data_IF_660088523888
#
_entry.id   IF_660088523888
#
_cell.length_a   1.000
_cell.length_b   1.000
_cell.length_c   1.000
_cell.angle_alpha   90.00
_cell.angle_beta   90.00
_cell.angle_gamma   90.00
#
_symmetry.space_group_name_H-M   'P 1'
#
loop_
_entity.id
_entity.type
_entity.pdbx_description
1 polymer ?
#
# COMPACT_ATOMS: atom_id res chain seq x y z
N UNK A 1 46.41 12.66 -73.13
CA UNK A 1 47.80 13.60 -73.41
C UNK A 1 47.05 14.97 -74.49
N UNK A 2 47.78 16.34 -73.99
CA UNK A 2 47.54 17.07 -74.31
C UNK A 2 47.64 17.60 -75.73
N UNK A 3 46.62 17.76 -76.65
CA UNK A 3 46.91 18.20 -77.77
C UNK A 3 45.90 19.95 -78.45
N UNK A 4 47.59 20.51 -79.02
CA UNK A 4 47.06 21.97 -79.25
C UNK A 4 46.12 21.89 -80.34
N UNK A 5 45.17 22.98 -79.85
CA UNK A 5 44.42 23.32 -80.78
C UNK A 5 45.41 24.68 -81.95
N UNK A 6 44.11 24.78 -82.80
CA UNK A 6 44.80 25.74 -83.75
C UNK A 6 45.14 27.63 -83.64
N UNK A 7 44.69 27.52 -82.16
CA UNK A 7 45.18 28.84 -81.43
C UNK A 7 45.82 29.01 -80.40
N UNK A 8 46.41 27.63 -80.11
CA UNK A 8 47.69 27.33 -79.48
C UNK A 8 47.83 26.99 -77.94
N UNK A 9 46.52 27.36 -77.55
CA UNK A 9 46.23 27.07 -75.76
C UNK A 9 46.46 25.19 -75.78
N UNK A 10 46.53 24.63 -74.96
CA UNK A 10 47.01 23.07 -74.61
C UNK A 10 45.54 22.66 -73.96
N UNK A 11 44.40 22.34 -74.46
CA UNK A 11 43.30 21.48 -74.01
C UNK A 11 43.44 20.47 -73.70
N UNK A 12 42.70 19.34 -72.53
CA UNK A 12 42.52 18.27 -72.42
C UNK A 12 42.50 17.14 -73.79
N UNK A 13 42.70 16.43 -74.62
CA UNK A 13 41.83 16.12 -75.55
C UNK A 13 40.63 14.98 -75.19
N UNK A 14 40.31 15.24 -74.33
CA UNK A 14 39.00 14.38 -73.77
C UNK A 14 37.84 15.11 -73.73
N UNK A 15 36.65 14.70 -75.07
CA UNK A 15 35.67 15.36 -75.18
C UNK A 15 34.56 15.25 -73.61
N UNK A 16 34.14 15.95 -73.49
CA UNK A 16 33.01 16.41 -72.14
C UNK A 16 31.84 15.35 -72.28
N UNK A 17 31.92 14.66 -73.81
CA UNK A 17 30.85 14.04 -73.58
C UNK A 17 31.08 12.47 -73.65
N UNK A 18 32.52 12.13 -73.59
CA UNK A 18 33.14 10.85 -73.38
C UNK A 18 33.52 10.45 -71.66
N UNK A 19 33.54 11.37 -70.83
CA UNK A 19 33.19 11.98 -69.56
C UNK A 19 32.33 11.17 -69.08
N UNK A 20 31.43 9.88 -68.97
CA UNK A 20 30.76 9.18 -68.32
C UNK A 20 31.42 9.38 -66.80
N UNK A 21 30.39 10.32 -65.67
CA UNK A 21 30.77 10.10 -64.52
C UNK A 21 30.53 9.38 -63.67
N UNK A 22 31.70 8.18 -63.76
CA UNK A 22 31.52 6.34 -62.95
C UNK A 22 30.83 6.71 -61.55
N UNK A 23 29.91 7.43 -61.44
CA UNK A 23 29.22 7.74 -60.26
C UNK A 23 29.34 6.67 -58.98
N UNK A 24 29.08 5.38 -59.96
CA UNK A 24 29.17 3.62 -58.93
C UNK A 24 30.22 3.60 -58.36
N UNK A 25 31.58 4.03 -58.18
CA UNK A 25 32.78 4.09 -57.24
C UNK A 25 32.91 5.50 -56.54
N UNK A 26 32.24 6.67 -56.73
CA UNK A 26 32.32 8.06 -55.51
C UNK A 26 31.05 7.42 -54.44
N UNK A 27 30.00 6.78 -55.24
CA UNK A 27 28.78 6.58 -54.38
C UNK A 27 29.01 5.14 -53.32
N UNK A 28 30.07 4.13 -53.75
CA UNK A 28 30.62 2.95 -53.42
C UNK A 28 31.38 3.62 -52.21
N UNK A 29 32.76 4.44 -52.47
CA UNK A 29 33.57 4.93 -51.74
C UNK A 29 33.07 6.00 -50.81
N UNK A 30 31.92 6.25 -51.13
CA UNK A 30 31.53 7.68 -50.05
C UNK A 30 30.10 6.69 -49.02
N UNK A 31 29.96 5.84 -49.44
CA UNK A 31 29.14 4.82 -48.55
C UNK A 31 30.01 4.27 -47.65
N UNK A 32 31.26 3.57 -48.39
CA UNK A 32 31.58 2.96 -47.47
C UNK A 32 32.73 3.75 -46.38
N UNK A 33 32.85 4.98 -46.70
CA UNK A 33 33.49 6.23 -45.53
C UNK A 33 32.79 6.09 -44.78
N UNK A 34 31.38 6.77 -45.38
CA UNK A 34 30.16 7.00 -44.04
C UNK A 34 30.14 6.18 -43.14
N UNK A 35 29.68 4.42 -43.64
CA UNK A 35 29.86 3.32 -42.89
C UNK A 35 30.78 2.82 -41.82
N UNK A 36 31.91 3.68 -42.22
CA UNK A 36 33.18 3.33 -40.98
C UNK A 36 32.98 4.17 -40.36
N UNK A 37 32.91 5.73 -40.85
CA UNK A 37 32.79 6.75 -39.41
C UNK A 37 31.52 6.38 -38.42
N UNK A 38 30.41 5.93 -39.39
CA UNK A 38 29.18 5.20 -38.34
C UNK A 38 29.94 4.42 -37.63
N UNK A 39 30.08 3.18 -37.74
CA UNK A 39 30.98 2.45 -37.08
C UNK A 39 31.88 3.26 -36.26
N UNK A 40 32.99 3.37 -36.47
CA UNK A 40 33.49 4.32 -35.24
C UNK A 40 32.76 4.76 -34.63
N UNK A 41 32.01 5.16 -34.37
CA UNK A 41 31.06 6.45 -33.88
C UNK A 41 30.22 5.47 -32.64
N UNK A 42 29.65 4.58 -33.26
CA UNK A 42 29.05 3.45 -32.78
C UNK A 42 29.71 2.77 -31.72
N UNK A 43 30.95 2.03 -32.38
CA UNK A 43 32.12 2.17 -31.06
C UNK A 43 32.56 2.62 -30.18
N UNK A 44 32.99 4.26 -30.06
CA UNK A 44 33.41 5.32 -29.16
C UNK A 44 32.14 5.36 -28.34
N UNK A 45 31.18 5.92 -28.85
CA UNK A 45 29.94 6.00 -27.46
C UNK A 45 29.29 4.33 -27.19
N UNK A 46 29.51 3.13 -27.54
CA UNK A 46 29.25 2.12 -26.63
C UNK A 46 30.60 1.82 -25.78
N UNK A 47 31.96 2.31 -26.08
CA UNK A 47 32.69 2.29 -25.13
C UNK A 47 32.95 3.28 -23.70
N UNK A 48 32.30 4.26 -23.90
CA UNK A 48 32.23 4.95 -22.86
C UNK A 48 30.98 5.01 -22.27
N UNK A 49 29.57 3.98 -22.75
CA UNK A 49 28.84 4.02 -22.29
C UNK A 49 28.98 3.08 -21.32
N UNK A 50 29.70 1.98 -21.41
CA UNK A 50 30.05 0.94 -20.58
C UNK A 50 31.25 1.21 -19.77
N UNK A 51 32.28 1.99 -19.89
CA UNK A 51 33.07 2.54 -19.23
C UNK A 51 32.07 3.33 -18.05
N UNK A 52 31.21 3.92 -18.06
CA UNK A 52 30.23 4.66 -17.29
C UNK A 52 29.53 3.37 -16.50
N UNK A 53 29.67 1.80 -16.93
CA UNK A 53 29.07 0.97 -16.21
C UNK A 53 27.55 0.72 -16.77
N UNK A 54 26.77 1.38 -17.70
CA UNK A 54 25.97 1.24 -18.57
C UNK A 54 25.38 -0.61 -19.24
N UNK A 55 24.83 -1.25 -18.95
CA UNK A 55 24.33 -2.10 -19.42
C UNK A 55 23.64 -2.44 -21.04
N UNK A 56 24.48 -1.61 -21.83
CA UNK A 56 23.95 -1.41 -23.30
C UNK A 56 24.54 -2.55 -24.07
N UNK A 57 24.25 -2.90 -25.46
CA UNK A 57 24.72 -3.66 -26.25
C UNK A 57 25.46 -2.79 -27.04
N UNK A 58 26.12 -3.37 -28.06
CA UNK A 58 26.19 -2.90 -29.60
C UNK A 58 25.20 -2.20 -30.65
N UNK A 59 24.26 -3.06 -30.75
CA UNK A 59 22.98 -3.42 -31.16
C UNK A 59 22.31 -2.04 -30.93
N UNK A 60 22.20 -2.12 -29.68
CA UNK A 60 21.18 -0.85 -29.28
C UNK A 60 21.58 0.55 -29.19
N UNK A 61 23.32 0.62 -29.55
CA UNK A 61 23.51 2.26 -30.29
C UNK A 61 23.54 2.27 -31.57
N UNK A 62 24.05 1.28 -32.35
CA UNK A 62 24.39 0.87 -33.62
C UNK A 62 22.56 0.73 -34.91
N UNK A 63 21.80 0.52 -34.09
CA UNK A 63 20.71 0.68 -34.57
C UNK A 63 19.49 1.57 -34.20
N UNK A 64 19.29 2.07 -34.58
CA UNK A 64 17.83 3.54 -34.26
C UNK A 64 16.68 2.99 -33.56
N UNK A 65 16.38 1.85 -34.50
CA UNK A 65 14.89 1.06 -33.42
C UNK A 65 14.81 0.48 -32.08
N UNK A 66 16.46 0.44 -31.50
CA UNK A 66 16.53 -0.40 -30.38
C UNK A 66 16.87 0.84 -29.58
N UNK A 67 17.40 2.24 -30.06
CA UNK A 67 17.35 3.14 -28.95
C UNK A 67 16.54 3.52 -27.76
N UNK A 68 15.43 3.43 -27.83
CA UNK A 68 14.41 2.75 -26.97
C UNK A 68 15.38 1.84 -25.21
N UNK A 69 15.45 1.25 -25.83
CA UNK A 69 16.32 0.04 -24.35
C UNK A 69 17.81 0.71 -24.19
N UNK A 70 18.14 1.41 -24.80
CA UNK A 70 19.03 2.87 -23.97
C UNK A 70 18.81 3.13 -22.97
N UNK A 71 17.25 4.27 -22.75
CA UNK A 71 16.81 4.38 -21.20
C UNK A 71 16.59 3.25 -20.47
N UNK A 72 15.89 2.24 -21.11
CA UNK A 72 15.99 1.23 -20.03
C UNK A 72 17.11 0.77 -19.19
N UNK A 73 18.44 0.82 -20.16
CA UNK A 73 19.66 -0.01 -19.56
C UNK A 73 20.17 0.86 -18.56
N UNK A 74 19.88 2.53 -18.36
CA UNK A 74 19.90 3.07 -17.93
C UNK A 74 19.38 3.28 -16.53
N UNK A 75 18.20 3.24 -17.10
CA UNK A 75 16.71 3.16 -15.70
C UNK A 75 17.60 1.60 -14.38
N UNK A 76 17.60 0.60 -15.48
CA UNK A 76 18.29 -0.19 -14.38
C UNK A 76 19.55 -0.40 -14.02
N UNK A 77 20.29 0.28 -14.06
CA UNK A 77 22.07 1.10 -13.97
C UNK A 77 21.53 1.98 -12.41
N UNK A 78 20.28 2.92 -12.76
CA UNK A 78 20.17 3.55 -11.76
C UNK A 78 19.58 3.28 -10.19
N UNK A 79 18.96 1.71 -10.77
CA UNK A 79 18.35 1.09 -9.87
C UNK A 79 19.15 0.75 -8.92
N UNK A 80 19.70 -0.19 -9.93
CA UNK A 80 20.83 -0.93 -8.63
C UNK A 80 21.67 0.20 -7.91
N UNK A 81 21.78 1.26 -8.31
CA UNK A 81 22.75 1.87 -7.97
C UNK A 81 21.81 2.44 -6.21
N UNK A 82 20.96 2.91 -6.60
CA UNK A 82 19.96 3.09 -5.73
C UNK A 82 19.85 2.12 -4.30
N UNK A 83 19.49 0.68 -4.59
CA UNK A 83 19.73 -0.34 -3.72
C UNK A 83 20.83 -0.78 -3.31
N UNK A 84 22.34 -0.22 -4.07
CA UNK A 84 23.61 -0.09 -3.30
C UNK A 84 23.76 0.77 -2.05
N UNK A 85 22.82 2.18 -2.96
CA UNK A 85 22.99 3.30 -1.66
C UNK A 85 21.89 3.30 -0.82
N UNK A 86 20.92 2.13 -0.79
CA UNK A 86 19.76 2.07 0.38
C UNK A 86 20.51 1.16 1.69
N UNK A 87 21.12 -0.11 0.97
CA UNK A 87 22.16 -0.83 2.01
C UNK A 87 23.30 0.08 3.06
N UNK A 88 23.73 0.84 2.30
CA UNK A 88 25.04 1.99 2.73
C UNK A 88 24.32 3.15 3.77
N UNK A 89 22.99 3.20 3.77
CA UNK A 89 22.06 4.07 4.32
C UNK A 89 21.98 5.69 3.80
N UNK A 90 22.41 5.60 2.67
CA UNK A 90 22.37 6.95 1.98
C UNK A 90 21.25 7.16 1.47
N UNK A 91 20.16 7.74 2.14
CA UNK A 91 18.58 8.38 1.54
C UNK A 91 18.76 9.17 0.33
N UNK A 92 19.91 10.18 0.27
CA UNK A 92 19.79 11.55 -0.42
C UNK A 92 19.99 10.36 -2.03
N UNK A 93 20.97 9.86 -2.12
CA UNK A 93 20.98 9.10 -3.64
C UNK A 93 20.78 8.38 -3.71
N UNK A 94 20.02 6.99 -2.70
CA UNK A 94 18.80 6.29 -3.26
C UNK A 94 17.52 7.11 -4.03
N UNK A 95 16.90 7.93 -2.98
CA UNK A 95 15.88 8.55 -3.65
C UNK A 95 16.57 9.55 -5.18
N UNK A 96 17.98 10.15 -5.39
CA UNK A 96 17.87 10.53 -6.63
C UNK A 96 18.09 9.73 -7.36
N UNK A 97 18.48 8.70 -7.32
CA UNK A 97 18.72 7.40 -8.23
C UNK A 97 17.92 6.63 -8.38
N UNK A 98 16.76 6.62 -7.82
CA UNK A 98 15.21 6.29 -8.28
C UNK A 98 14.58 6.87 -8.93
N UNK A 99 14.12 8.59 -8.36
CA UNK A 99 13.93 9.10 -9.66
C UNK A 99 14.32 9.28 -10.42
N UNK A 100 15.49 9.16 -11.41
CA UNK A 100 16.51 9.30 -12.37
C UNK A 100 15.86 7.78 -13.10
N UNK A 101 15.96 6.74 -12.42
CA UNK A 101 15.42 5.06 -12.61
C UNK A 101 14.29 5.63 -13.74
N UNK A 102 12.88 6.14 -12.46
CA UNK A 102 11.93 5.91 -13.12
C UNK A 102 12.02 7.09 -14.31
N UNK A 103 12.32 8.33 -14.07
CA UNK A 103 12.66 9.49 -15.50
C UNK A 103 12.89 8.71 -16.51
N UNK A 104 13.94 7.71 -16.74
CA UNK A 104 14.35 7.27 -17.64
C UNK A 104 13.73 6.52 -18.21
N UNK A 105 12.86 5.43 -17.51
CA UNK A 105 11.74 4.65 -17.93
C UNK A 105 10.73 4.71 -16.62
N UNK A 106 9.42 5.10 -17.24
CA UNK A 106 7.87 5.05 -16.66
C UNK A 106 7.77 3.54 -16.50
N UNK A 107 7.98 2.55 -16.86
CA UNK A 107 7.55 1.36 -16.99
C UNK A 107 8.79 0.55 -16.31
N UNK A 108 9.70 1.22 -15.30
CA UNK A 108 10.16 0.81 -14.39
C UNK A 108 9.62 0.20 -12.63
N UNK A 109 8.21 -0.28 -12.83
CA UNK A 109 7.59 -0.83 -11.49
C UNK A 109 8.56 -0.52 -10.06
N UNK A 110 9.59 -1.71 -10.31
CA UNK A 110 10.40 -1.59 -8.95
C UNK A 110 11.19 -0.23 -8.51
N UNK A 111 11.43 0.67 -9.79
CA UNK A 111 11.81 1.86 -8.97
C UNK A 111 10.77 3.03 -8.73
N UNK A 112 9.67 3.27 -9.64
CA UNK A 112 8.67 3.87 -9.08
C UNK A 112 8.18 3.33 -7.60
N UNK A 113 7.68 1.81 -7.66
CA UNK A 113 7.23 1.38 -6.33
C UNK A 113 8.37 1.98 -4.82
N UNK A 114 9.44 1.46 -5.27
CA UNK A 114 10.80 2.08 -3.94
C UNK A 114 10.57 3.27 -3.85
N UNK A 115 10.77 4.12 -4.84
CA UNK A 115 10.71 5.36 -4.46
C UNK A 115 9.10 5.97 -3.95
N UNK A 116 7.91 5.67 -4.04
CA UNK A 116 6.67 6.05 -3.71
C UNK A 116 6.62 5.47 -2.18
N UNK A 117 7.66 4.30 -1.70
CA UNK A 117 7.38 3.89 -0.84
C UNK A 117 8.23 4.83 0.47
N UNK A 118 9.61 5.19 0.00
CA UNK A 118 10.56 5.94 0.97
C UNK A 118 9.86 7.30 0.78
N UNK A 119 9.20 8.03 -0.31
CA UNK A 119 8.08 9.32 0.18
C UNK A 119 7.17 9.46 1.19
N UNK A 120 7.02 8.51 1.51
CA UNK A 120 5.57 7.90 2.25
C UNK A 120 5.47 8.82 3.74
N UNK A 121 6.67 9.12 4.18
CA UNK A 121 7.07 9.52 5.23
C UNK A 121 7.79 10.97 5.42
N UNK A 122 8.24 11.62 4.24
CA UNK A 122 8.40 12.85 3.86
C UNK A 122 7.96 13.81 3.13
N UNK A 123 6.90 12.76 1.99
CA UNK A 123 6.36 14.15 1.28
C UNK A 123 4.87 12.98 0.62
N UNK A 124 3.79 12.59 1.55
CA UNK A 124 2.89 12.13 1.28
C UNK A 124 2.11 12.06 0.17
N UNK A 125 1.88 13.10 -0.25
CA UNK A 125 1.25 13.78 -1.23
C UNK A 125 2.12 13.11 -2.56
N UNK A 126 3.21 13.38 -3.03
CA UNK A 126 3.89 12.92 -4.03
C UNK A 126 3.62 11.55 -3.92
N UNK A 127 4.48 10.83 -2.70
CA UNK A 127 4.01 9.22 -3.02
C UNK A 127 2.77 8.67 -3.35
N UNK A 128 1.21 9.38 -2.92
CA UNK A 128 0.18 9.42 -3.03
C UNK A 128 -0.46 9.52 -4.46
N UNK A 129 0.29 10.65 -5.03
CA UNK A 129 0.75 10.69 -6.79
C UNK A 129 1.47 9.51 -7.44
N UNK A 130 2.34 8.99 -7.21
CA UNK A 130 3.21 7.55 -7.58
C UNK A 130 2.40 6.63 -7.51
N UNK A 131 1.38 6.21 -5.87
CA UNK A 131 1.06 5.38 -6.34
C UNK A 131 -0.15 5.30 -7.42
N UNK A 132 -0.93 6.15 -7.92
CA UNK A 132 -1.77 6.22 -8.63
C UNK A 132 -1.32 6.36 -9.81
N UNK A 133 -0.13 6.86 -10.38
CA UNK A 133 0.39 6.36 -11.73
C UNK A 133 0.73 4.87 -11.96
N UNK A 134 1.24 4.45 -10.54
CA UNK A 134 1.68 3.30 -10.76
C UNK A 134 0.87 2.22 -11.23
N UNK A 135 -1.08 2.28 -10.53
CA UNK A 135 -1.73 1.39 -10.91
C UNK A 135 -2.82 2.00 -12.14
N UNK A 136 -2.02 2.85 -12.67
CA UNK A 136 -2.92 3.24 -14.12
C UNK A 136 -1.38 2.74 -15.29
N UNK A 137 -0.25 3.32 -14.97
CA UNK A 137 0.54 2.32 -15.87
C UNK A 137 1.41 1.12 -16.08
N UNK A 138 1.04 0.67 -14.11
CA UNK A 138 1.20 -0.92 -14.29
C UNK A 138 -0.18 -1.95 -13.95
N UNK A 139 -0.85 -2.05 -14.76
CA UNK A 139 -2.40 -3.25 -14.91
C UNK A 139 -2.11 -4.33 -13.95
N UNK A 140 -1.20 -5.49 -14.50
CA UNK A 140 -0.54 -6.37 -14.01
C UNK A 140 0.14 -6.41 -12.65
N UNK A 141 0.47 -4.82 -11.52
CA UNK A 141 0.85 -4.86 -10.48
C UNK A 141 -0.19 -4.07 -9.72
N UNK A 142 -1.39 -3.67 -10.35
CA UNK A 142 -2.62 -2.80 -9.45
C UNK A 142 -2.74 -3.35 -7.89
N UNK A 143 -3.46 -4.59 -7.79
CA UNK A 143 -3.95 -4.95 -6.60
C UNK A 143 -2.48 -4.63 -5.53
N UNK A 144 -1.50 -5.42 -5.53
CA UNK A 144 -0.15 -5.15 -4.91
C UNK A 144 -0.20 -3.65 -4.68
N UNK A 145 -0.01 -2.48 -5.62
CA UNK A 145 0.53 -1.45 -5.37
C UNK A 145 -1.01 -1.10 -4.49
N UNK A 146 -1.97 -0.79 -4.77
CA UNK A 146 -3.21 -0.76 -4.20
C UNK A 146 -3.12 -1.15 -2.80
N UNK A 147 -2.91 -2.39 -2.39
CA UNK A 147 -2.49 -2.61 -0.92
C UNK A 147 -1.21 -2.32 -0.25
N UNK A 148 -0.24 -1.94 -1.07
CA UNK A 148 0.83 -1.27 -0.37
C UNK A 148 0.43 -0.05 0.33
N UNK A 149 -0.66 0.97 -1.22
CA UNK A 149 -1.04 2.25 -0.61
C UNK A 149 -1.79 1.99 0.29
N UNK A 150 -2.61 1.11 0.68
CA UNK A 150 -3.75 1.18 1.62
C UNK A 150 -2.89 1.10 2.78
N UNK A 151 -2.22 0.11 3.32
CA UNK A 151 -1.37 0.00 4.21
C UNK A 151 -0.77 1.60 4.62
N UNK A 152 -0.66 2.31 3.96
CA UNK A 152 0.42 3.75 3.82
C UNK A 152 -0.53 4.40 4.06
N UNK A 153 -1.96 4.62 3.71
CA UNK A 153 -2.91 5.15 3.77
C UNK A 153 -3.32 5.53 5.47
N UNK A 154 -3.73 3.83 5.74
CA UNK A 154 -4.66 3.70 7.00
C UNK A 154 -4.19 4.33 8.14
N UNK A 155 -2.47 4.31 8.62
CA UNK A 155 -2.32 4.53 9.41
C UNK A 155 -2.10 6.36 9.28
N UNK A 156 -1.50 6.91 8.42
CA UNK A 156 -2.37 8.30 8.74
C UNK A 156 -3.05 9.07 8.51
N UNK A 157 -4.57 7.91 8.57
CA UNK A 157 -5.63 8.71 8.29
C UNK A 157 -6.25 9.50 7.50
N UNK A 158 -5.70 8.96 6.47
CA UNK A 158 -5.75 9.95 4.98
C UNK A 158 -6.99 9.55 4.00
N UNK A 159 -8.40 9.34 4.50
CA UNK A 159 -9.58 8.69 4.30
C UNK A 159 -10.19 9.53 3.04
N UNK A 160 -9.58 10.71 2.80
CA UNK A 160 -10.11 10.77 1.14
C UNK A 160 -9.22 10.52 -0.05
N UNK A 161 -7.94 10.14 0.30
CA UNK A 161 -7.39 9.14 -0.58
C UNK A 161 -7.57 7.71 -0.59
N UNK A 162 -8.20 7.27 0.42
CA UNK A 162 -8.71 5.55 0.74
C UNK A 162 -10.04 5.36 0.03
N UNK A 163 -11.18 6.54 0.04
CA UNK A 163 -11.79 6.98 -0.38
C UNK A 163 -12.01 6.92 -2.09
N UNK A 164 -10.89 7.43 -2.66
CA UNK A 164 -10.34 7.89 -4.05
C UNK A 164 -10.25 6.49 -4.46
N UNK A 165 -9.26 5.72 -3.39
CA UNK A 165 -8.68 4.43 -4.13
C UNK A 165 -9.60 3.16 -4.26
N UNK A 166 -10.25 3.27 -2.97
CA UNK A 166 -11.42 2.03 -3.05
C UNK A 166 -12.58 1.55 -3.87
N UNK A 167 -12.90 2.59 -4.45
CA UNK A 167 -14.02 2.38 -5.54
C UNK A 167 -13.25 1.88 -7.19
N UNK A 168 -11.98 1.82 -7.46
CA UNK A 168 -11.01 1.53 -8.67
C UNK A 168 -11.01 0.50 -8.03
N UNK A 169 -10.72 0.25 -6.93
CA UNK A 169 -9.99 -1.37 -6.20
C UNK A 169 -11.30 -2.54 -6.55
N UNK A 170 -12.57 -1.57 -5.74
CA UNK A 170 -13.22 -3.04 -5.95
C UNK A 170 -13.95 -3.29 -7.07
N UNK A 171 -13.77 -2.91 -8.12
CA UNK A 171 -13.71 -3.10 -9.80
C UNK A 171 -13.14 -3.76 -10.28
N UNK A 172 -11.84 -4.25 -9.88
CA UNK A 172 -10.86 -5.21 -10.38
C UNK A 172 -10.57 -6.23 -10.47
N UNK A 173 -12.27 -7.01 -9.35
CA UNK A 173 -12.48 -8.31 -9.31
C UNK A 173 -11.73 -9.11 -8.60
N UNK A 174 -10.99 -8.38 -7.67
CA UNK A 174 -9.86 -9.40 -6.96
C UNK A 174 -10.29 -9.98 -5.54
N UNK A 175 -10.21 -11.34 -4.93
CA UNK A 175 -10.48 -11.66 -3.67
C UNK A 175 -10.25 -10.80 -2.61
N UNK A 176 -9.68 -9.77 -2.80
CA UNK A 176 -9.56 -8.65 -1.71
C UNK A 176 -10.79 -7.51 -1.39
N UNK A 177 -12.11 -7.64 -2.06
CA UNK A 177 -13.40 -7.10 -2.33
C UNK A 177 -13.27 -6.40 -0.52
N UNK A 178 -14.03 -7.87 -0.02
CA UNK A 178 -13.88 -7.20 1.56
C UNK A 178 -12.91 -6.04 2.09
N UNK A 179 -11.89 -5.91 1.94
CA UNK A 179 -10.99 -5.43 2.68
C UNK A 179 -10.82 -3.93 1.82
N UNK A 180 -11.28 -3.74 0.72
CA UNK A 180 -11.45 -2.30 -0.06
C UNK A 180 -12.82 -2.01 1.10
N UNK A 181 -13.71 -2.78 0.99
CA UNK A 181 -15.46 -2.20 0.97
C UNK A 181 -14.84 -2.04 3.05
N UNK A 182 -14.67 -2.92 3.37
CA UNK A 182 -14.12 -1.97 4.81
C UNK A 182 -13.37 -0.87 5.26
N UNK A 183 -12.53 -0.62 4.25
CA UNK A 183 -11.68 0.73 3.76
C UNK A 183 -12.75 1.70 3.95
N UNK A 184 -13.34 1.65 2.52
CA UNK A 184 -14.52 2.72 1.81
C UNK A 184 -15.28 3.18 3.21
N UNK A 185 -15.94 1.88 3.72
CA UNK A 185 -16.79 2.32 4.72
C UNK A 185 -16.08 3.03 6.12
N UNK A 186 -15.10 2.44 6.20
CA UNK A 186 -14.75 3.07 7.86
C UNK A 186 -14.20 4.68 6.92
N UNK A 187 -13.76 4.60 6.51
CA UNK A 187 -13.29 6.19 5.78
C UNK A 187 -14.58 7.13 5.83
N UNK A 188 -15.64 6.45 5.18
CA UNK A 188 -16.86 7.21 4.41
C UNK A 188 -17.36 7.66 5.83
N UNK A 189 -17.68 6.76 7.04
CA UNK A 189 -17.77 7.06 7.97
C UNK A 189 -17.65 8.41 8.52
N UNK A 190 -16.22 8.98 8.16
CA UNK A 190 -15.22 9.65 8.71
C UNK A 190 -15.16 11.12 8.09
N UNK A 191 -15.48 11.20 6.58
CA UNK A 191 -15.59 12.20 5.52
C UNK A 191 -16.70 12.57 5.72
N UNK A 192 -17.50 11.86 6.23
CA UNK A 192 -19.11 11.97 6.00
C UNK A 192 -19.84 12.51 4.29
N UNK A 193 -18.67 11.86 3.19
CA UNK A 193 -19.07 11.89 1.60
C UNK A 193 -19.71 11.04 0.72
N UNK A 194 -21.03 11.19 0.92
CA UNK A 194 -21.93 10.06 0.55
C UNK A 194 -21.65 10.08 -0.92
N UNK A 195 -20.62 11.38 -1.42
CA UNK A 195 -21.16 10.92 -3.29
C UNK A 195 -20.16 10.04 -3.75
N UNK A 196 -19.59 9.20 -3.09
CA UNK A 196 -18.82 7.88 -3.24
C UNK A 196 -19.72 6.96 -3.65
N UNK A 197 -20.02 6.64 -2.54
CA UNK A 197 -21.50 5.57 -2.11
C UNK A 197 -22.34 5.98 -3.03
N UNK A 198 -23.21 6.88 -3.25
CA UNK A 198 -23.95 7.22 -4.07
C UNK A 198 -23.60 6.57 -6.06
N UNK A 199 -22.24 7.05 -6.37
CA UNK A 199 -21.43 6.87 -7.35
C UNK A 199 -21.25 5.67 -7.43
N UNK A 200 -21.21 4.57 -7.10
CA UNK A 200 -21.11 3.30 -7.24
C UNK A 200 -22.21 2.33 -7.16
N UNK A 201 -23.08 3.02 -6.46
CA UNK A 201 -25.08 2.34 -6.87
C UNK A 201 -25.36 3.02 -7.71
N UNK A 202 -25.10 3.81 -8.63
CA UNK A 202 -25.22 4.24 -9.93
C UNK A 202 -25.20 3.29 -10.93
N UNK A 203 -24.17 2.67 -11.05
CA UNK A 203 -23.00 1.93 -11.24
C UNK A 203 -23.05 -0.05 -11.01
N UNK A 204 -24.13 -0.78 -10.36
CA UNK A 204 -24.11 -1.80 -9.93
C UNK A 204 -23.55 -3.01 -10.70
N UNK A 205 -23.90 -2.64 -11.98
CA UNK A 205 -23.13 -4.10 -12.87
C UNK A 205 -22.26 -4.50 -12.59
N UNK A 206 -21.36 -2.82 -11.92
CA UNK A 206 -19.48 -3.01 -12.21
C UNK A 206 -19.21 -3.82 -11.02
N UNK A 207 -20.26 -4.09 -9.77
CA UNK A 207 -19.37 -4.74 -8.48
C UNK A 207 -19.54 -5.51 -8.19
N UNK A 208 -18.50 -6.40 -7.42
CA UNK A 208 -18.59 -7.58 -7.19
C UNK A 208 -19.76 -7.92 -6.37
N UNK A 209 -20.50 -9.28 -6.34
CA UNK A 209 -21.37 -10.05 -5.56
C UNK A 209 -21.48 -9.40 -3.85
N UNK A 210 -22.51 -8.85 -3.36
CA UNK A 210 -22.73 -8.47 -2.03
C UNK A 210 -22.41 -6.94 -1.72
N UNK A 211 -21.39 -6.53 -2.72
CA UNK A 211 -21.05 -4.83 -2.52
C UNK A 211 -22.21 -4.27 -2.30
N UNK A 212 -22.91 -4.20 -3.11
CA UNK A 212 -24.03 -3.10 -4.04
C UNK A 212 -24.94 -3.93 -1.92
N UNK A 213 -25.50 -4.57 -1.49
CA UNK A 213 -26.22 -5.05 -0.32
C UNK A 213 -25.84 -4.09 0.75
N UNK A 214 -24.37 -3.72 0.89
CA UNK A 214 -23.82 -3.67 1.86
C UNK A 214 -23.49 -1.99 2.33
N UNK A 215 -23.59 -1.65 0.65
CA UNK A 215 -23.35 -0.24 0.29
C UNK A 215 -24.98 0.71 0.61
N UNK A 216 -25.74 -0.09 -0.13
CA UNK A 216 -27.55 0.27 0.17
C UNK A 216 -27.61 0.25 1.91
N UNK A 217 -27.42 -0.84 2.38
CA UNK A 217 -27.73 -0.72 4.03
C UNK A 217 -26.80 0.12 4.41
N UNK A 218 -25.55 0.65 4.68
CA UNK A 218 -24.50 1.85 4.64
C UNK A 218 -25.75 2.92 4.52
N UNK A 219 -26.06 3.36 3.91
CA UNK A 219 -26.97 4.32 3.02
C UNK A 219 -28.33 4.40 4.28
N UNK A 220 -29.34 3.28 4.38
CA UNK A 220 -30.21 2.82 5.27
C UNK A 220 -29.70 3.32 6.96
N UNK A 221 -28.58 3.04 7.17
CA UNK A 221 -28.03 2.66 8.42
C UNK A 221 -28.10 4.77 8.63
N UNK A 222 -27.47 5.36 7.85
CA UNK A 222 -27.46 6.65 7.96
C UNK A 222 -28.35 7.36 8.32
N UNK A 223 -29.18 7.07 7.04
CA UNK A 223 -30.80 7.45 6.82
C UNK A 223 -31.76 7.35 7.91
N UNK A 224 -31.80 6.43 8.76
CA UNK A 224 -32.79 6.33 9.22
C UNK A 224 -32.78 6.09 10.75
N UNK A 225 -33.39 6.16 11.66
CA UNK A 225 -33.25 5.72 13.22
C UNK A 225 -33.33 4.40 13.41
N UNK A 226 -32.30 4.41 14.32
CA UNK A 226 -31.29 3.10 14.91
C UNK A 226 -32.30 1.97 14.33
N UNK A 227 -33.39 2.03 15.36
CA UNK A 227 -34.75 0.96 15.23
C UNK A 227 -35.55 0.16 13.88
N UNK A 228 -34.96 1.36 13.35
CA UNK A 228 -35.38 1.27 11.48
C UNK A 228 -34.78 0.46 10.87
N UNK A 229 -33.46 0.89 10.80
CA UNK A 229 -32.16 0.37 10.52
C UNK A 229 -31.61 -1.18 10.93
N UNK A 230 -32.14 -1.09 12.24
CA UNK A 230 -32.01 -2.87 12.87
C UNK A 230 -32.90 -3.66 11.98
N UNK A 231 -34.84 -3.47 12.12
CA UNK A 231 -35.25 -4.19 10.85
C UNK A 231 -35.12 -4.51 9.89
N UNK A 232 -34.13 -3.62 8.81
CA UNK A 232 -33.69 -3.73 7.99
C UNK A 232 -32.56 -4.82 7.66
N UNK A 233 -31.52 -4.53 9.05
CA UNK A 233 -30.46 -5.11 8.97
C UNK A 233 -30.88 -6.38 9.38
N UNK A 234 -31.73 -6.85 10.17
CA UNK A 234 -32.34 -7.99 10.21
C UNK A 234 -33.00 -9.18 9.56
N UNK A 235 -32.84 -8.47 8.16
CA UNK A 235 -33.65 -9.10 7.52
C UNK A 235 -32.36 -9.95 6.79
N UNK A 236 -32.84 -11.29 6.65
CA UNK A 236 -31.20 -12.48 6.05
C UNK A 236 -31.11 -11.79 4.24
N UNK A 237 -30.01 -12.01 4.66
CA UNK A 237 -28.96 -11.35 3.40
C UNK A 237 -29.24 -12.07 2.11
N UNK A 238 -29.22 -11.49 0.64
CA UNK A 238 -29.11 -12.52 -0.20
C UNK A 238 -28.62 -13.62 -0.37
N UNK A 239 -29.38 -15.31 -0.80
CA UNK A 239 -29.19 -16.18 -1.34
C UNK A 239 -27.67 -16.36 -1.73
N UNK A 240 -26.55 -17.06 -1.40
CA UNK A 240 -24.94 -17.00 -1.76
C UNK A 240 -24.41 -15.91 -1.45
N UNK A 241 -24.84 -14.77 -0.39
CA UNK A 241 -23.87 -13.13 0.10
C UNK A 241 -22.37 -14.13 0.28
N UNK A 242 -21.20 -13.11 0.32
CA UNK A 242 -20.22 -13.57 0.41
C UNK A 242 -20.42 -13.34 2.21
N UNK A 243 -19.01 -13.91 2.68
CA UNK A 243 -18.67 -13.60 4.11
C UNK A 243 -18.60 -12.20 4.96
N UNK A 244 -18.26 -11.10 4.39
CA UNK A 244 -17.91 -9.94 4.65
C UNK A 244 -19.53 -9.33 4.61
N UNK A 245 -20.61 -9.79 3.61
CA UNK A 245 -21.97 -8.96 3.78
C UNK A 245 -22.14 -9.38 5.53
N UNK A 246 -22.29 -10.92 6.18
CA UNK A 246 -22.90 -11.26 7.08
C UNK A 246 -21.70 -10.40 8.31
N UNK A 247 -20.34 -10.29 7.93
CA UNK A 247 -19.59 -9.64 8.43
C UNK A 247 -20.44 -8.07 9.16
N UNK A 248 -20.22 -7.35 8.43
CA UNK A 248 -20.55 -5.77 8.33
C UNK A 248 -22.36 -5.88 8.75
N UNK A 249 -23.30 -6.56 8.93
CA UNK A 249 -24.46 -6.81 9.31
C UNK A 249 -24.46 -6.82 10.58
N UNK A 250 -23.72 -7.90 11.32
CA UNK A 250 -23.83 -8.43 12.50
C UNK A 250 -22.64 -7.21 13.16
N UNK A 251 -21.80 -6.40 12.33
CA UNK A 251 -20.70 -5.28 12.72
C UNK A 251 -21.88 -4.42 12.92
N UNK A 252 -22.86 -3.74 12.04
CA UNK A 252 -23.65 -2.39 12.28
C UNK A 252 -24.38 -2.74 13.45
N UNK A 253 -25.50 -4.10 13.38
CA UNK A 253 -26.58 -4.28 14.57
C UNK A 253 -25.50 -4.19 16.05
N UNK A 254 -24.14 -4.22 16.00
CA UNK A 254 -23.50 -4.35 17.39
C UNK A 254 -23.32 -2.57 17.38
N UNK A 255 -22.71 -1.84 16.78
CA UNK A 255 -22.69 -0.35 16.30
C UNK A 255 -23.81 0.48 16.40
N UNK A 256 -25.19 -0.32 16.53
CA UNK A 256 -26.26 0.83 16.33
C UNK A 256 -27.04 0.21 17.54
N UNK A 257 -26.33 -0.41 18.64
CA UNK A 257 -26.94 -0.62 20.35
C UNK A 257 -27.40 -2.32 20.04
N UNK A 258 -27.54 -2.96 19.22
CA UNK A 258 -28.41 -4.20 19.43
C UNK A 258 -27.79 -5.43 19.32
N UNK A 259 -26.83 -5.43 20.56
CA UNK A 259 -25.65 -6.64 20.39
C UNK A 259 -26.25 -7.72 20.54
N UNK A 260 -27.22 -8.21 21.22
CA UNK A 260 -27.94 -9.60 21.16
C UNK A 260 -28.57 -9.94 19.99
N UNK A 261 -28.85 -9.17 19.23
CA UNK A 261 -29.59 -9.76 17.77
C UNK A 261 -28.28 -9.88 17.12
N UNK A 262 -26.75 -9.29 17.46
CA UNK A 262 -25.98 -9.83 16.62
C UNK A 262 -25.61 -11.12 16.88
N UNK A 263 -25.52 -11.45 18.62
CA UNK A 263 -25.38 -12.78 19.08
C UNK A 263 -26.43 -13.56 18.32
N UNK A 264 -27.32 -13.67 17.96
CA UNK A 264 -28.26 -14.50 17.77
C UNK A 264 -27.96 -14.71 16.71
N UNK A 265 -27.42 -13.78 15.68
CA UNK A 265 -26.93 -14.15 14.04
C UNK A 265 -26.04 -14.94 14.23
N UNK A 266 -25.08 -14.75 15.09
CA UNK A 266 -23.16 -15.03 15.35
C UNK A 266 -24.02 -17.09 15.48
N UNK A 267 -24.76 -16.96 16.09
CA UNK A 267 -25.40 -18.16 17.02
C UNK A 267 -26.15 -18.99 16.04
N UNK A 268 -26.53 -18.80 13.99
CA UNK A 268 -27.63 -19.33 13.13
C UNK A 268 -26.20 -20.14 12.85
N UNK A 269 -27.06 -21.26 12.44
CA UNK A 269 -26.18 -22.45 11.76
C UNK A 269 -25.63 -22.35 10.06
N UNK A 270 -26.30 -21.16 9.85
CA UNK A 270 -26.27 -20.82 8.21
C UNK A 270 -25.37 -19.37 8.36
N UNK A 271 -24.47 -19.02 9.00
CA UNK A 271 -23.53 -18.25 8.81
C UNK A 271 -22.32 -18.53 8.62
N UNK A 272 -21.93 -18.11 7.90
CA UNK A 272 -20.60 -18.94 6.84
C UNK A 272 -19.02 -17.88 7.42
N UNK A 273 -19.30 -17.08 8.51
CA UNK A 273 -18.33 -16.54 9.13
C UNK A 273 -17.25 -17.39 9.48
N UNK A 274 -15.64 -17.11 9.26
CA UNK A 274 -14.81 -17.82 9.76
C UNK A 274 -14.28 -17.49 11.24
N UNK A 275 -13.41 -18.45 11.84
CA UNK A 275 -13.46 -18.57 13.31
C UNK A 275 -12.80 -16.80 13.86
N UNK A 276 -12.01 -16.54 12.99
CA UNK A 276 -11.73 -15.46 13.96
C UNK A 276 -12.31 -14.21 13.34
N UNK A 277 -12.91 -13.44 12.22
CA UNK A 277 -14.27 -12.61 12.34
C UNK A 277 -15.28 -13.26 13.63
N UNK A 278 -15.89 -14.17 13.26
CA UNK A 278 -16.79 -15.11 14.53
C UNK A 278 -15.87 -14.48 15.84
N UNK A 279 -15.28 -15.01 16.01
CA UNK A 279 -14.69 -14.15 17.68
C UNK A 279 -14.60 -12.88 17.77
N UNK A 280 -14.27 -12.42 17.11
CA UNK A 280 -13.98 -10.92 17.20
C UNK A 280 -14.92 -10.22 17.38
N UNK A 281 -16.05 -10.54 16.43
CA UNK A 281 -18.04 -9.97 16.22
C UNK A 281 -18.40 -10.46 17.78
N UNK A 282 -17.61 -12.33 18.18
CA UNK A 282 -18.54 -12.22 18.83
C UNK A 282 -17.91 -11.79 20.95
N UNK A 283 -16.79 -11.48 20.97
CA UNK A 283 -16.03 -10.26 21.66
C UNK A 283 -16.36 -9.31 22.40
N UNK A 284 -16.76 -8.29 20.83
CA UNK A 284 -17.31 -7.21 20.32
C UNK A 284 -18.61 -7.07 20.86
N UNK A 285 -19.59 -8.03 20.57
CA UNK A 285 -21.27 -8.10 20.97
C UNK A 285 -21.78 -8.68 22.32
N UNK A 286 -20.80 -9.20 23.08
CA UNK A 286 -20.69 -9.63 24.64
C UNK A 286 -20.29 -8.57 25.44
N UNK A 287 -19.03 -7.81 25.04
CA UNK A 287 -18.63 -6.94 25.39
C UNK A 287 -19.87 -5.42 25.73
N UNK A 288 -20.53 -5.51 24.45
CA UNK A 288 -21.63 -4.10 24.33
C UNK A 288 -23.04 -4.74 24.85
N UNK A 289 -23.33 -5.93 25.21
CA UNK A 289 -24.29 -6.34 25.95
C UNK A 289 -24.29 -6.42 27.22
N UNK A 290 -22.84 -6.32 27.51
CA UNK A 290 -22.83 -6.65 28.97
C UNK A 290 -22.88 -8.11 29.65
N UNK A 291 -22.70 -8.72 28.67
CA UNK A 291 -22.56 -10.01 29.17
C UNK A 291 -21.46 -10.67 30.02
N UNK A 292 -21.01 -9.95 30.98
CA UNK A 292 -19.50 -10.01 31.91
C UNK A 292 -19.31 -11.91 31.77
N UNK A 293 -19.76 -12.75 32.06
CA UNK A 293 -19.27 -14.08 32.26
C UNK A 293 -19.25 -14.71 30.92
N UNK A 294 -19.62 -14.63 30.11
CA UNK A 294 -19.72 -15.32 28.66
C UNK A 294 -18.54 -14.51 27.97
N UNK A 295 -18.29 -13.01 27.95
CA UNK A 295 -17.19 -12.36 27.78
C UNK A 295 -15.75 -12.72 28.26
N UNK A 296 -15.70 -12.37 29.62
CA UNK A 296 -14.99 -13.13 30.48
C UNK A 296 -14.75 -15.02 29.72
N UNK A 297 -15.10 -15.32 29.93
CA UNK A 297 -15.11 -17.29 29.66
C UNK A 297 -14.24 -17.08 27.85
N UNK A 298 -15.26 -16.36 27.38
CA UNK A 298 -14.56 -16.34 25.83
C UNK A 298 -13.43 -15.76 25.63
N UNK A 299 -12.90 -14.82 26.19
CA UNK A 299 -11.15 -13.85 26.74
C UNK A 299 -10.52 -14.93 27.33
N UNK A 300 -10.69 -15.40 27.84
CA UNK A 300 -9.74 -16.30 28.85
C UNK A 300 -9.76 -18.22 27.93
N UNK A 301 -10.56 -18.07 27.25
CA UNK A 301 -10.45 -19.18 26.10
C UNK A 301 -9.86 -18.99 24.87
N UNK A 302 -9.60 -18.17 24.81
CA UNK A 302 -8.23 -17.46 23.82
C UNK A 302 -7.06 -16.75 24.48
N UNK A 303 -7.22 -16.47 25.51
CA UNK A 303 -5.88 -16.56 26.11
C UNK A 303 -4.73 -17.99 26.11
N UNK A 304 -5.53 -19.20 26.74
CA UNK A 304 -5.52 -20.29 26.84
C UNK A 304 -4.95 -21.14 25.74
N UNK A 305 -5.11 -20.64 24.26
CA UNK A 305 -4.86 -20.84 23.17
C UNK A 305 -2.78 -20.88 22.88
N UNK A 306 -2.23 -21.47 21.78
CA UNK A 306 -0.73 -20.97 21.94
C UNK A 306 -0.86 -20.07 21.11
N UNK A 307 0.07 -19.42 21.72
CA UNK A 307 1.10 -18.24 21.50
C UNK A 307 0.50 -18.24 19.62
N UNK A 308 0.08 -16.90 19.08
CA UNK A 308 0.19 -16.62 17.79
C UNK A 308 -0.18 -15.47 17.66
N UNK A 309 0.33 -14.78 16.54
CA UNK A 309 0.13 -13.16 15.89
C UNK A 309 -1.13 -12.83 15.77
N UNK A 310 -1.80 -14.02 15.41
CA UNK A 310 -3.21 -14.29 14.90
C UNK A 310 -4.28 -13.95 16.29
N UNK A 311 -3.82 -14.37 17.52
CA UNK A 311 -4.43 -14.62 18.62
C UNK A 311 -4.02 -13.08 19.33
N UNK A 312 -2.84 -12.51 19.17
CA UNK A 312 -2.36 -11.50 19.66
C UNK A 312 -3.24 -10.01 18.87
N UNK A 313 -3.11 -10.07 17.75
CA UNK A 313 -4.25 -8.98 17.07
C UNK A 313 -5.63 -9.82 17.26
N UNK A 314 -6.69 -10.44 17.35
CA UNK A 314 -7.53 -10.40 18.33
C UNK A 314 -7.79 -9.52 19.66
N UNK A 315 -6.86 -9.80 19.99
CA UNK A 315 -7.17 -9.60 21.58
C UNK A 315 -6.29 -8.05 21.87
N UNK A 316 -5.34 -7.38 21.32
CA UNK A 316 -4.68 -6.41 21.47
C UNK A 316 -6.15 -5.74 20.39
N UNK A 317 -6.34 -5.61 18.96
CA UNK A 317 -7.72 -5.15 18.64
C UNK A 317 -9.04 -4.70 19.77
N UNK A 318 -8.77 -5.98 19.84
CA UNK A 318 -10.25 -6.11 20.83
C UNK A 318 -9.94 -4.87 21.61
N UNK A 319 -9.26 -5.33 22.59
CA UNK A 319 -8.68 -4.10 24.19
C UNK A 319 -8.19 -2.87 23.31
N UNK A 320 -7.90 -2.39 22.62
CA UNK A 320 -7.45 -1.09 21.92
C UNK A 320 -9.13 -0.47 21.62
N UNK A 321 -10.01 -1.30 20.54
CA UNK A 321 -11.16 -0.47 20.52
C UNK A 321 -12.42 -0.66 22.05
N UNK A 322 -12.18 -1.44 22.55
CA UNK A 322 -12.96 -1.59 24.22
C UNK A 322 -12.02 -1.82 25.49
N UNK A 323 -11.41 -0.95 25.87
CA UNK A 323 -10.33 -0.59 26.98
C UNK A 323 -10.94 -1.57 28.46
N UNK A 324 -10.83 -2.83 28.33
CA UNK A 324 -11.20 -2.84 29.97
C UNK A 324 -9.86 -3.17 30.84
N UNK A 325 -9.49 -2.55 31.87
CA UNK A 325 -8.49 -2.67 32.63
C UNK A 325 -8.63 -4.08 33.30
N UNK A 326 -9.23 -4.93 33.98
CA UNK A 326 -9.54 -6.35 33.91
C UNK A 326 -8.63 -7.15 33.25
N UNK A 327 -9.50 -7.34 32.47
CA UNK A 327 -9.06 -8.08 31.02
C UNK A 327 -7.34 -7.77 30.46
N UNK A 328 -7.49 -6.27 30.70
CA UNK A 328 -5.87 -5.97 29.76
C UNK A 328 -4.59 -6.66 30.73
N UNK A 329 -5.09 -6.53 31.97
CA UNK A 329 -3.96 -6.70 33.28
C UNK A 329 -4.08 -8.53 32.99
N UNK A 330 -5.13 -9.25 32.68
CA UNK A 330 -4.37 -10.78 32.30
C UNK A 330 -4.32 -11.14 31.05
N UNK A 331 -3.72 -9.75 30.01
CA UNK A 331 -3.47 -10.12 28.81
C UNK A 331 -2.23 -10.02 28.95
N UNK A 332 -2.08 -8.92 29.74
CA UNK A 332 -0.96 -8.14 30.22
C UNK A 332 0.46 -9.33 30.43
N UNK A 333 -0.22 -10.01 31.51
CA UNK A 333 0.48 -11.54 31.78
C UNK A 333 0.77 -13.04 30.80
N UNK A 334 -0.31 -12.88 30.09
CA UNK A 334 -0.52 -14.15 29.31
C UNK A 334 0.25 -14.07 27.75
N UNK A 335 -0.01 -12.22 27.61
CA UNK A 335 0.76 -12.52 26.09
C UNK A 335 2.13 -11.57 26.69
N UNK A 336 2.76 -12.52 25.77
CA UNK A 336 4.19 -12.12 25.31
C UNK A 336 5.48 -12.20 24.54
N UNK A 337 5.76 -10.86 23.73
CA UNK A 337 6.02 -11.08 22.23
C UNK A 337 7.05 -12.04 22.07
N UNK A 338 7.45 -13.09 23.22
CA UNK A 338 8.78 -13.61 23.13
C UNK A 338 8.09 -15.20 23.34
N UNK A 339 6.88 -15.75 23.54
CA UNK A 339 6.52 -16.67 23.58
C UNK A 339 6.29 -16.64 21.87
N UNK A 340 6.37 -15.98 20.80
CA UNK A 340 6.25 -16.86 19.53
C UNK A 340 7.66 -17.49 18.94
N UNK A 341 7.28 -17.90 17.99
CA UNK A 341 8.24 -19.00 17.64
C UNK A 341 9.09 -18.35 16.66
N UNK A 342 8.38 -17.22 15.70
CA UNK A 342 8.89 -16.48 14.49
C UNK A 342 9.84 -15.04 14.80
N UNK A 343 11.06 -14.52 14.43
CA UNK A 343 11.68 -13.66 14.57
C UNK A 343 10.26 -12.45 13.84
N UNK A 344 10.00 -12.62 12.87
CA UNK A 344 9.87 -11.41 11.97
C UNK A 344 8.16 -11.25 12.31
N UNK A 345 7.60 -12.33 13.33
CA UNK A 345 6.41 -11.92 14.20
C UNK A 345 6.43 -11.24 15.35
N UNK A 346 7.79 -11.20 16.22
CA UNK A 346 7.69 -10.50 17.40
C UNK A 346 7.85 -8.90 17.58
N UNK A 347 8.26 -8.35 16.36
CA UNK A 347 8.22 -7.17 16.64
C UNK A 347 6.92 -6.38 16.62
N UNK A 348 6.02 -7.04 15.27
CA UNK A 348 4.02 -6.81 15.18
C UNK A 348 3.80 -6.91 16.43
N UNK A 349 4.09 -8.01 16.99
CA UNK A 349 2.91 -8.50 18.43
C UNK A 349 3.85 -7.08 19.66
N UNK A 350 4.98 -7.10 19.74
CA UNK A 350 5.49 -5.77 20.54
C UNK A 350 4.91 -4.70 20.68
N UNK A 351 4.97 -4.35 18.93
CA UNK A 351 4.17 -2.97 18.88
C UNK A 351 2.51 -2.76 18.89
N UNK A 352 1.92 -4.14 18.64
CA UNK A 352 0.70 -3.81 18.96
C UNK A 352 0.59 -3.62 20.36
N UNK A 353 0.46 -4.94 21.80
CA UNK A 353 0.85 -4.86 22.94
C UNK A 353 1.33 -3.11 23.49
N UNK A 354 2.64 -2.95 23.26
CA UNK A 354 3.03 -1.09 23.17
C UNK A 354 2.14 -0.60 23.01
N UNK A 355 1.04 -0.43 22.24
CA UNK A 355 0.13 0.31 21.58
C UNK A 355 -1.29 0.34 23.06
N UNK A 356 -1.55 -1.01 22.82
CA UNK A 356 -2.63 -1.40 23.99
C UNK A 356 -2.10 -0.65 25.44
N UNK A 357 -0.79 -1.06 25.78
CA UNK A 357 -0.79 -0.48 27.29
C UNK A 357 -0.91 0.88 27.02
N UNK A 358 -0.83 1.23 26.31
CA UNK A 358 -0.73 3.16 25.78
C UNK A 358 -2.44 3.32 25.67
N UNK A 359 -3.21 2.54 25.21
CA UNK A 359 -4.64 3.36 25.61
C UNK A 359 -5.26 2.94 27.00
N UNK A 360 -4.30 1.65 27.50
CA UNK A 360 -4.49 1.81 29.16
C UNK A 360 -3.86 2.53 30.10
N UNK A 361 -3.03 3.49 29.51
CA UNK A 361 -2.53 4.31 30.22
C UNK A 361 -1.14 3.80 31.47
N UNK A 362 -0.46 3.03 30.66
CA UNK A 362 0.45 1.83 31.32
C UNK A 362 1.82 2.33 30.92
N UNK A 363 1.75 3.26 31.28
CA UNK A 363 3.33 3.93 30.83
C UNK A 363 4.57 2.97 31.60
N UNK A 364 4.66 2.51 32.69
CA UNK A 364 5.46 1.73 32.83
C UNK A 364 5.71 0.61 31.73
N UNK A 365 4.36 0.01 31.72
CA UNK A 365 4.59 -1.48 31.11
C UNK A 365 5.23 -0.74 29.05
N UNK A 366 4.56 0.53 28.94
CA UNK A 366 4.95 1.11 27.19
C UNK A 366 6.71 0.87 27.74
N UNK A 367 7.28 1.58 28.78
CA UNK A 367 8.94 2.02 28.60
C UNK A 367 9.68 0.65 28.68
N UNK A 368 8.69 -0.58 28.79
CA UNK A 368 9.47 -1.62 29.36
C UNK A 368 9.39 -2.42 27.85
N UNK A 369 8.25 -2.46 27.01
CA UNK A 369 8.20 -2.94 25.60
C UNK A 369 8.87 -1.87 24.62
N UNK A 370 9.15 -0.98 24.57
CA UNK A 370 9.84 0.14 24.26
C UNK A 370 11.25 -0.40 24.23
N UNK A 371 11.43 -0.34 25.47
CA UNK A 371 13.26 -1.10 25.68
C UNK A 371 13.91 -2.11 25.04
N UNK A 372 12.54 -3.32 25.23
CA UNK A 372 12.62 -4.54 23.97
C UNK A 372 12.73 -4.68 22.45
N UNK A 373 11.64 -3.37 21.97
CA UNK A 373 11.51 -2.67 20.64
C UNK A 373 12.62 -2.05 20.28
N UNK A 374 13.76 -1.30 20.62
CA UNK A 374 14.76 -1.02 20.56
C UNK A 374 15.88 -2.08 20.52
N UNK A 375 15.79 -3.00 21.78
CA UNK A 375 16.81 -4.38 21.66
C UNK A 375 16.42 -4.97 20.05
N UNK A 376 15.47 -5.21 19.80
CA UNK A 376 15.02 -6.01 18.68
C UNK A 376 15.12 -4.99 17.16
N UNK A 377 15.11 -4.23 17.09
CA UNK A 377 15.09 -3.33 16.09
C UNK A 377 16.82 -2.68 16.36
N UNK A 378 17.72 -3.15 17.01
CA UNK A 378 19.15 -2.41 16.68
C UNK A 378 18.82 -0.42 16.96
N UNK A 379 17.78 0.02 16.93
CA UNK A 379 17.71 1.19 16.85
C UNK A 379 17.15 2.16 17.90
N UNK A 380 17.24 3.51 17.81
CA UNK A 380 17.10 4.52 18.87
C UNK A 380 15.41 4.56 19.06
N UNK A 381 14.89 4.51 17.71
CA UNK A 381 13.44 4.26 17.44
C UNK A 381 12.76 5.27 18.19
N UNK A 382 13.16 7.03 18.39
CA UNK A 382 12.93 8.07 19.23
C UNK A 382 11.25 8.40 19.43
N UNK A 383 10.49 7.51 17.93
CA UNK A 383 9.11 7.51 18.23
C UNK A 383 8.66 7.12 19.05
N UNK A 384 8.91 5.85 19.53
CA UNK A 384 8.32 5.51 20.81
C UNK A 384 7.92 6.17 22.19
N UNK A 385 9.19 7.49 22.29
CA UNK A 385 9.12 8.29 23.25
C UNK A 385 8.00 9.33 22.89
N UNK A 386 8.27 9.81 21.96
CA UNK A 386 6.84 10.66 21.29
C UNK A 386 5.66 9.69 21.11
N UNK A 387 5.39 9.00 20.82
CA UNK A 387 4.42 7.78 21.47
C UNK A 387 3.62 7.88 22.70
N UNK A 388 4.65 7.77 23.43
CA UNK A 388 4.35 7.20 25.03
C UNK A 388 3.79 8.53 25.58
N UNK A 389 4.31 9.30 25.16
CA UNK A 389 3.90 11.02 25.60
C UNK A 389 2.40 11.30 25.06
N UNK A 390 2.20 11.15 23.65
CA UNK A 390 1.07 11.25 23.14
C UNK A 390 -0.21 10.33 23.46
N UNK A 391 -0.06 9.39 23.86
CA UNK A 391 -0.92 8.56 24.31
C UNK A 391 -1.19 8.32 25.93
N UNK A 392 -0.48 9.27 26.69
CA UNK A 392 -0.57 9.65 28.11
C UNK A 392 -1.07 11.27 28.19
N UNK A 393 -1.34 11.82 27.37
CA UNK A 393 -1.83 13.27 27.17
C UNK A 393 -3.75 12.59 27.82
N UNK A 394 -4.29 13.78 28.10
CA UNK A 394 -6.23 13.51 27.94
C UNK A 394 -6.85 13.54 26.80
N UNK A 395 -7.61 13.00 26.57
CA UNK A 395 -8.20 12.73 25.39
C UNK A 395 -8.57 13.43 24.41
N UNK A 396 -8.72 15.03 24.44
CA UNK A 396 -8.97 16.21 23.61
C UNK A 396 -7.75 15.91 22.95
N UNK A 397 -6.26 15.78 23.51
CA UNK A 397 -4.88 15.97 22.55
C UNK A 397 -4.50 14.90 22.25
N UNK A 398 -5.28 13.80 22.48
CA UNK A 398 -4.62 12.60 22.15
C UNK A 398 -4.61 12.54 20.17
N UNK A 399 -5.11 13.32 19.71
CA UNK A 399 -5.35 13.49 17.83
C UNK A 399 -4.18 13.21 17.31
N UNK A 400 -3.03 13.63 18.48
CA UNK A 400 -1.06 13.78 17.72
C UNK A 400 -0.89 12.41 17.77
N UNK A 401 -1.23 11.18 18.10
CA UNK A 401 -1.05 10.09 17.91
C UNK A 401 -1.27 9.59 16.29
N UNK A 402 -2.24 10.35 15.77
CA UNK A 402 -2.43 10.29 13.99
C UNK A 402 -1.54 10.32 13.30
N UNK A 403 -0.39 11.31 13.99
CA UNK A 403 1.18 12.03 13.34
C UNK A 403 2.27 10.96 13.46
N UNK A 404 2.01 9.55 14.92
CA UNK A 404 3.18 9.21 14.97
C UNK A 404 2.54 7.63 14.66
N UNK A 405 1.50 7.56 14.62
CA UNK A 405 1.18 5.76 13.98
C UNK A 405 1.60 4.97 12.39
N UNK A 406 1.87 6.08 11.42
CA UNK A 406 2.92 5.54 10.51
C UNK A 406 4.10 5.09 11.11
N UNK A 407 4.91 5.66 11.72
CA UNK A 407 6.20 5.19 12.32
C UNK A 407 6.19 4.43 13.60
N UNK A 408 5.55 3.82 14.06
CA UNK A 408 5.07 2.54 14.90
C UNK A 408 4.71 1.46 13.79
N UNK A 409 5.14 1.51 12.80
CA UNK A 409 4.81 -0.09 11.63
C UNK A 409 6.08 -0.78 12.47
N UNK A 410 6.08 -2.38 12.08
CA UNK A 410 4.75 -3.02 11.59
C UNK A 410 3.76 -3.26 12.29
N UNK A 411 2.30 -3.18 11.96
CA UNK A 411 1.01 -2.97 12.70
C UNK A 411 0.59 -3.53 12.16
N UNK A 412 -0.86 -5.01 12.77
CA UNK A 412 -1.87 -5.41 11.52
C UNK A 412 -2.68 -4.33 11.16
N UNK A 413 -4.05 -4.45 10.03
CA UNK A 413 -4.71 -4.22 9.71
C UNK A 413 -5.55 -3.80 10.90
N UNK A 414 -6.15 -4.63 11.58
CA UNK A 414 -6.92 -4.69 12.58
C UNK A 414 -6.66 -3.63 13.94
N UNK A 415 -5.67 -3.65 14.53
CA UNK A 415 -5.09 -3.22 15.21
C UNK A 415 -4.71 -1.70 14.92
N UNK A 416 -4.26 -1.41 13.47
CA UNK A 416 -4.47 -0.19 13.09
C UNK A 416 -5.64 0.60 12.90
N UNK A 417 -6.97 -0.37 12.34
CA UNK A 417 -8.30 0.59 12.56
C UNK A 417 -9.01 0.30 14.29
N UNK A 418 -8.54 -0.54 14.84
CA UNK A 418 -8.72 -0.43 16.87
C UNK A 418 -8.60 0.64 17.03
N UNK A 419 -7.03 1.47 16.76
CA UNK A 419 -6.76 2.41 17.39
C UNK A 419 -7.16 3.72 17.02
N UNK A 420 -7.30 3.79 15.01
CA UNK A 420 -7.99 4.84 15.20
C UNK A 420 -9.80 4.99 15.36
N UNK A 421 -10.63 3.90 15.74
CA UNK A 421 -11.98 3.76 16.41
C UNK A 421 -11.32 4.52 17.42
N UNK A 422 -10.71 4.23 18.33
CA UNK A 422 -10.40 4.90 19.68
C UNK A 422 -10.09 6.41 20.02
N UNK A 423 -8.62 6.68 19.12
CA UNK A 423 -8.42 7.80 19.12
C UNK A 423 -8.96 8.79 17.98
N UNK A 424 -9.59 8.38 16.92
CA UNK A 424 -10.90 8.94 15.83
C UNK A 424 -11.80 8.56 15.51
N UNK A 425 -12.86 8.62 16.78
CA UNK A 425 -14.15 8.75 17.13
C UNK A 425 -14.49 9.25 16.51
N UNK A 426 -15.93 8.46 15.77
CA UNK A 426 -17.23 9.52 14.80
C UNK A 426 -17.89 9.90 16.13
N UNK A 427 -18.14 11.29 15.99
CA UNK A 427 -19.38 11.93 16.84
C UNK A 427 -20.73 10.47 16.48
N UNK A 428 -21.08 10.38 17.61
CA UNK A 428 -22.28 9.29 17.47
C UNK A 428 -23.94 10.82 17.23
N UNK A 429 -24.40 10.30 16.22
CA UNK A 429 -25.56 11.14 15.51
C UNK A 429 -26.72 10.65 16.46
#
# INVERSE_FOLDING_TARGET
MLQPTVEGTLMCSVDSADVRPFWGRVIASSVMSAALIYAAMVLAVFGFMRQVGYPVTVEMIGWPPNWSEINQAKSRYFLQNAQNAYEKGELSETVMSLSLAYEYDIYNYDAGFFLAKLWQASRPEVSNHLYQELIANHPDFRTQTAEAWLRSLLPRADYAWIEKLAPNALRFGDNNTPAWLNALLFSNQRTQDDSVIQSLLETPDSLAPGVETVLRWEQTVRDLAPEEARTNLLQPPPAYSPEFVYYFQIRRLISLGFPVDAIDLLGSSNNPLNDRDRITLELRALSKAGFRRSYQNLFNRILRLSPSLAQLDILTSHLASNPDPELYRRAKVALHPQSLTTSNQRLPASLAIFCVAGVHGDIEYQNKLAMQIRELTQSKFVVLDAAIAAMALPDLERAAIRNLLPSLQPLSLDITYALLEHFDPVEAQ
#
